data_IF_666204336154
#
_entry.id   IF_666204336154
#
_cell.length_a   1.000
_cell.length_b   1.000
_cell.length_c   1.000
_cell.angle_alpha   90.00
_cell.angle_beta   90.00
_cell.angle_gamma   90.00
#
_symmetry.space_group_name_H-M   'P 1'
#
loop_
_entity.id
_entity.type
_entity.pdbx_description
1 polymer ?
#
# COMPACT_ATOMS: atom_id res chain seq x y z
N UNK A 1 -9.40 17.81 17.58
CA UNK A 1 -9.28 17.38 16.79
C UNK A 1 -7.75 16.41 17.16
N UNK A 2 -7.65 16.04 17.51
CA UNK A 2 -6.65 15.86 17.01
C UNK A 2 -5.44 15.47 16.39
N UNK A 3 -4.91 15.47 16.70
CA UNK A 3 -4.01 15.25 16.03
C UNK A 3 -2.91 14.59 14.96
N UNK A 4 -3.13 14.13 15.44
CA UNK A 4 -2.47 13.67 13.95
C UNK A 4 -2.20 13.95 13.02
N UNK A 5 -1.69 13.29 11.97
CA UNK A 5 -1.52 13.29 10.84
C UNK A 5 -2.18 14.37 10.03
N UNK A 6 -1.34 15.72 9.58
CA UNK A 6 -2.16 17.31 9.29
C UNK A 6 -3.16 16.27 7.94
N UNK A 7 -3.96 17.26 7.65
CA UNK A 7 -4.94 16.66 6.61
C UNK A 7 -4.52 16.87 5.49
N UNK A 8 -3.82 18.08 5.33
CA UNK A 8 -2.68 18.46 3.59
C UNK A 8 -1.84 17.07 3.74
N UNK A 9 -1.57 16.70 4.63
CA UNK A 9 -0.35 15.72 4.47
C UNK A 9 -0.90 13.85 3.97
N UNK A 10 -1.93 13.90 4.56
CA UNK A 10 -2.99 12.93 4.38
C UNK A 10 -3.85 12.72 2.95
N UNK A 11 -3.77 14.03 2.77
CA UNK A 11 -4.26 14.09 0.96
C UNK A 11 -3.66 14.33 0.61
N UNK A 12 -2.17 14.41 0.42
CA UNK A 12 -1.22 14.17 -0.17
C UNK A 12 -0.82 12.80 -0.56
N UNK A 13 -1.05 11.77 0.25
CA UNK A 13 -0.51 10.80 0.42
C UNK A 13 -1.39 9.93 -0.17
N UNK A 14 -2.86 10.36 0.26
CA UNK A 14 -3.63 9.77 -0.74
C UNK A 14 -4.12 9.99 -2.16
N UNK A 15 -3.71 11.04 -2.53
CA UNK A 15 -3.20 11.44 -4.01
C UNK A 15 -2.07 10.74 -4.95
N UNK A 16 -1.16 10.52 -3.69
CA UNK A 16 0.01 9.70 -4.40
C UNK A 16 -0.89 8.20 -4.79
N UNK A 17 -1.14 7.76 -3.50
CA UNK A 17 -1.66 6.24 -3.93
C UNK A 17 -3.01 5.93 -4.85
N UNK A 18 -3.78 7.16 -5.23
CA UNK A 18 -5.22 6.95 -6.19
C UNK A 18 -4.39 6.21 -7.42
N UNK A 19 -3.13 6.52 -8.01
CA UNK A 19 -2.95 6.11 -9.18
C UNK A 19 -2.73 4.60 -9.08
N UNK A 20 -3.02 4.22 -9.94
CA UNK A 20 -2.44 2.53 -10.19
C UNK A 20 -1.44 1.87 -10.12
N UNK A 21 -0.64 2.93 -11.44
CA UNK A 21 0.69 2.60 -11.62
C UNK A 21 1.12 3.17 -10.46
N UNK A 22 1.12 4.22 -9.98
CA UNK A 22 1.90 4.76 -8.99
C UNK A 22 2.44 3.64 -7.70
N UNK A 23 1.16 2.64 -7.45
CA UNK A 23 0.77 1.56 -6.59
C UNK A 23 2.14 0.66 -7.21
N UNK A 24 2.07 0.00 -8.18
CA UNK A 24 2.83 -0.79 -8.66
C UNK A 24 4.35 -0.45 -8.36
N UNK A 25 4.59 0.86 -8.86
CA UNK A 25 5.73 1.44 -8.38
C UNK A 25 6.12 1.10 -7.03
N UNK A 26 5.75 1.72 -6.46
CA UNK A 26 6.03 2.01 -4.67
C UNK A 26 5.75 0.17 -4.52
N UNK A 27 5.21 -0.57 -4.84
CA UNK A 27 4.99 -2.07 -4.83
C UNK A 27 6.56 -2.84 -5.09
N UNK A 28 7.42 -2.42 -5.91
CA UNK A 28 8.10 -2.75 -6.84
C UNK A 28 9.45 -1.93 -5.53
N UNK A 29 9.28 -1.55 -4.91
CA UNK A 29 10.11 -0.54 -4.24
C UNK A 29 10.83 -1.78 -2.95
N UNK A 30 9.45 -1.96 -2.53
CA UNK A 30 9.15 -2.83 -0.70
C UNK A 30 10.25 -4.05 -1.46
N UNK A 31 11.09 -4.49 -2.48
CA UNK A 31 11.91 -5.48 -2.50
C UNK A 31 13.43 -4.73 -2.48
N UNK A 32 13.51 -3.25 -2.32
CA UNK A 32 14.96 -2.65 -2.05
C UNK A 32 14.30 -1.31 -3.08
N UNK A 33 15.51 -0.64 -2.97
CA UNK A 33 15.58 0.44 -3.84
C UNK A 33 16.04 -0.14 -5.25
N UNK A 34 15.12 1.07 -6.63
CA UNK A 34 16.07 0.96 -7.78
C UNK A 34 16.34 2.07 -8.56
N UNK A 35 16.75 2.17 -9.36
CA UNK A 35 16.84 3.15 -10.11
C UNK A 35 15.92 3.26 -11.23
N UNK A 36 15.37 4.60 -11.88
CA UNK A 36 14.28 4.96 -13.10
C UNK A 36 14.73 3.58 -13.98
N UNK A 37 16.30 3.57 -14.16
CA UNK A 37 16.03 2.63 -15.38
C UNK A 37 15.34 1.32 -15.26
N UNK A 38 15.65 0.47 -13.87
CA UNK A 38 15.26 -0.53 -13.66
C UNK A 38 13.95 -0.51 -13.64
N UNK A 39 13.28 0.49 -13.03
CA UNK A 39 11.61 0.59 -13.07
C UNK A 39 11.06 0.52 -14.47
N UNK A 40 11.89 1.36 -15.32
CA UNK A 40 11.48 1.63 -16.58
C UNK A 40 11.22 0.45 -17.66
N UNK A 41 12.72 -0.33 -17.23
CA UNK A 41 12.53 -1.95 -17.92
C UNK A 41 11.20 -2.71 -17.08
N UNK A 42 11.29 -2.78 -16.36
CA UNK A 42 10.78 -3.50 -15.35
C UNK A 42 9.05 -3.37 -16.03
N UNK A 43 8.50 -2.55 -16.31
CA UNK A 43 7.16 -2.11 -16.39
C UNK A 43 7.00 -1.64 -17.77
N UNK A 44 7.69 -1.80 -18.46
CA UNK A 44 7.76 -1.60 -19.49
C UNK A 44 7.27 0.02 -20.25
N UNK A 45 8.14 0.77 -19.51
CA UNK A 45 7.74 2.60 -19.29
C UNK A 45 8.68 3.52 -20.04
N UNK A 46 8.32 4.23 -20.37
CA UNK A 46 9.99 5.15 -20.46
C UNK A 46 10.19 5.40 -19.02
N UNK A 47 11.29 6.27 -19.52
CA UNK A 47 11.85 7.04 -18.38
C UNK A 47 11.15 7.92 -17.92
N UNK A 48 10.94 8.91 -18.45
CA UNK A 48 10.24 10.47 -18.11
C UNK A 48 8.83 9.92 -17.58
N UNK A 49 8.11 8.60 -17.82
CA UNK A 49 6.86 8.47 -17.66
C UNK A 49 7.02 8.02 -15.99
N UNK A 50 8.10 6.80 -16.13
CA UNK A 50 8.87 6.59 -14.74
C UNK A 50 9.20 7.62 -13.80
N UNK A 51 9.72 8.25 -13.82
CA UNK A 51 10.40 9.63 -13.61
C UNK A 51 8.81 10.69 -12.70
N UNK A 52 7.40 10.20 -13.69
CA UNK A 52 6.86 11.46 -13.16
C UNK A 52 6.22 10.48 -12.16
N UNK A 53 5.76 9.70 -12.20
CA UNK A 53 5.27 8.79 -11.34
C UNK A 53 5.89 8.82 -9.95
N UNK A 54 7.33 8.50 -9.65
CA UNK A 54 8.30 9.01 -8.86
C UNK A 54 8.57 9.99 -8.10
N UNK A 55 7.94 11.32 -8.81
CA UNK A 55 7.93 12.69 -8.20
C UNK A 55 6.81 12.63 -7.36
N UNK A 56 5.78 11.79 -7.87
CA UNK A 56 4.13 11.97 -7.23
C UNK A 56 4.37 11.77 -6.28
N UNK A 57 5.04 9.87 -6.13
CA UNK A 57 5.33 9.48 -4.60
C UNK A 57 6.29 10.09 -4.06
N UNK A 58 7.02 11.10 -4.42
CA UNK A 58 8.14 11.51 -3.47
C UNK A 58 7.10 12.93 -2.56
N UNK A 59 6.30 13.64 -3.47
CA UNK A 59 5.45 14.40 -3.14
C UNK A 59 4.53 14.33 -1.75
N UNK A 60 4.11 12.57 -2.21
CA UNK A 60 3.10 12.04 -0.46
C UNK A 60 3.76 11.84 0.08
N UNK A 61 5.32 12.02 -0.16
CA UNK A 61 6.33 11.59 1.48
C UNK A 61 6.27 10.17 1.39
N UNK A 62 6.34 9.49 -0.12
CA UNK A 62 5.93 7.56 0.36
C UNK A 62 7.38 7.00 -0.28
N UNK A 63 7.93 8.04 -1.02
CA UNK A 63 9.35 7.74 -1.40
C UNK A 63 10.31 8.73 -1.49
N UNK A 64 11.63 8.65 -1.47
CA UNK A 64 12.81 8.97 -1.29
C UNK A 64 13.92 8.87 -2.27
N UNK A 65 14.57 9.64 -2.42
CA UNK A 65 15.89 9.20 -3.37
C UNK A 65 17.17 9.99 -2.86
N UNK A 66 18.06 8.77 -3.43
CA UNK A 66 19.58 9.05 -3.12
C UNK A 66 20.59 8.88 -4.32
N UNK A 67 21.58 9.69 -4.13
CA UNK A 67 22.33 9.91 -5.70
C UNK A 67 23.66 9.30 -5.26
N UNK A 68 23.83 8.47 -5.76
CA UNK A 68 25.44 7.87 -6.07
C UNK A 68 26.00 7.85 -7.26
N UNK A 69 26.90 8.21 -7.17
CA UNK A 69 27.70 8.39 -8.43
C UNK A 69 26.96 8.88 -9.75
N UNK A 70 26.31 8.61 -10.89
CA UNK A 70 25.55 8.82 -11.72
C UNK A 70 24.03 8.50 -11.74
N UNK A 71 23.76 7.69 -10.37
CA UNK A 71 22.48 7.13 -10.24
C UNK A 71 21.92 8.02 -9.40
N UNK A 72 20.50 7.52 -9.36
CA UNK A 72 19.84 7.91 -8.37
C UNK A 72 19.05 6.38 -8.05
N UNK A 73 19.12 6.66 -6.65
CA UNK A 73 17.89 4.98 -6.35
C UNK A 73 17.29 5.80 -5.62
N UNK A 74 15.71 4.90 -5.51
CA UNK A 74 14.26 5.21 -4.71
C UNK A 74 14.04 4.25 -4.07
N UNK A 75 13.60 4.62 -2.84
CA UNK A 75 13.63 3.71 -1.49
C UNK A 75 12.12 4.01 -1.01
N UNK A 76 11.23 3.25 -0.61
CA UNK A 76 10.34 3.47 0.12
C UNK A 76 10.39 4.10 1.63
N UNK A 77 9.79 5.58 1.76
CA UNK A 77 10.06 6.06 2.94
C UNK A 77 8.56 5.28 3.99
N UNK A 78 9.39 4.65 5.21
CA UNK A 78 8.47 3.74 6.08
C UNK A 78 7.52 4.53 7.46
N UNK A 79 8.11 6.03 7.30
CA UNK A 79 7.18 6.56 8.13
C UNK A 79 5.54 7.13 7.90
N UNK A 80 5.90 7.59 6.62
CA UNK A 80 3.48 7.91 5.89
C UNK A 80 2.85 6.71 6.27
N UNK A 81 3.99 5.73 5.91
CA UNK A 81 2.73 4.50 5.68
C UNK A 81 2.37 4.08 6.87
N UNK A 82 3.59 4.23 8.06
CA UNK A 82 2.85 4.29 9.62
C UNK A 82 1.80 5.37 10.21
N UNK A 83 1.80 6.07 9.92
CA UNK A 83 0.58 7.10 9.76
C UNK A 83 -0.35 6.16 8.69
N UNK A 84 -0.57 6.28 8.08
CA UNK A 84 -1.72 5.68 6.91
C UNK A 84 -2.08 4.25 7.83
N UNK A 85 -1.25 3.85 8.31
CA UNK A 85 -1.53 2.56 9.53
C UNK A 85 -2.28 2.99 10.19
N UNK A 86 -1.84 4.12 11.54
CA UNK A 86 -2.66 4.56 12.22
C UNK A 86 -3.92 5.57 11.99
N UNK A 87 -4.06 6.00 10.56
CA UNK A 87 -5.54 6.49 10.56
C UNK A 87 -6.15 4.79 9.64
N UNK A 88 -5.90 4.44 9.41
CA UNK A 88 -6.77 2.58 9.08
C UNK A 88 -7.49 1.90 10.21
N UNK A 89 -6.78 2.36 11.47
CA UNK A 89 -6.75 1.43 12.59
C UNK A 89 -8.17 1.32 12.92
N UNK A 90 -9.19 2.50 13.13
CA UNK A 90 -10.21 1.84 13.71
C UNK A 90 -11.33 1.07 12.75
N UNK A 91 -10.98 1.36 11.06
CA UNK A 91 -11.97 0.75 10.36
C UNK A 91 -11.23 -0.80 10.14
N UNK A 92 -9.78 -0.81 10.83
CA UNK A 92 -9.41 -2.33 10.93
C UNK A 92 -10.19 -3.03 11.68
N UNK A 93 -10.41 -2.27 12.83
CA UNK A 93 -11.13 -2.85 14.47
C UNK A 93 -12.46 -3.26 13.71
N UNK A 94 -12.98 -2.35 13.24
CA UNK A 94 -14.82 -2.52 12.56
C UNK A 94 -14.26 -3.80 11.50
N UNK A 95 -13.75 -3.79 10.52
CA UNK A 95 -13.54 -4.76 9.74
C UNK A 95 -13.25 -6.66 10.21
N UNK A 96 -12.32 -6.54 10.79
CA UNK A 96 -12.45 -7.33 11.94
C UNK A 96 -13.23 -7.87 12.78
N UNK A 97 -13.90 -7.17 13.40
CA UNK A 97 -15.30 -7.35 14.48
C UNK A 97 -16.36 -7.84 13.33
N UNK A 98 -16.31 -7.82 12.34
CA UNK A 98 -17.68 -8.10 11.35
C UNK A 98 -17.22 -9.63 11.04
N UNK A 99 -16.25 -9.54 10.72
CA UNK A 99 -15.52 -10.49 9.93
C UNK A 99 -15.90 -11.51 10.90
N UNK A 100 -15.26 -11.62 12.31
CA UNK A 100 -15.41 -12.22 12.74
C UNK A 100 -16.73 -12.79 13.41
N UNK A 101 -18.08 -11.64 13.60
CA UNK A 101 -19.05 -11.91 13.79
C UNK A 101 -19.76 -12.67 12.62
N UNK A 102 -19.12 -12.83 11.48
CA UNK A 102 -19.74 -13.35 10.39
C UNK A 102 -19.02 -14.76 10.81
N UNK A 103 -18.08 -15.14 10.68
CA UNK A 103 -17.35 -16.43 10.84
C UNK A 103 -18.30 -17.32 12.34
N UNK A 104 -18.76 -16.42 13.12
CA UNK A 104 -18.99 -17.23 14.26
C UNK A 104 -20.46 -17.29 13.46
N UNK A 105 -21.26 -16.74 13.09
CA UNK A 105 -22.48 -16.97 12.32
C UNK A 105 -22.81 -18.57 11.02
N UNK A 106 -21.20 -18.03 10.12
CA UNK A 106 -21.28 -19.33 9.43
C UNK A 106 -20.64 -20.82 10.14
N UNK A 107 -20.04 -20.60 11.41
CA UNK A 107 -19.32 -22.10 12.19
C UNK A 107 -20.60 -22.44 12.55
N UNK A 108 -21.54 -21.60 12.82
CA UNK A 108 -22.89 -21.91 13.73
C UNK A 108 -23.91 -22.34 12.25
N UNK A 109 -23.67 -22.32 11.30
CA UNK A 109 -24.48 -22.90 10.08
C UNK A 109 -24.55 -24.24 9.95
N UNK A 110 -22.88 -23.69 9.60
CA UNK A 110 -22.27 -25.43 9.69
C UNK A 110 -22.60 -26.79 10.58
N UNK A 111 -22.92 -26.21 12.05
CA UNK A 111 -23.13 -27.20 12.78
C UNK A 111 -24.27 -27.80 12.59
N UNK A 112 -25.05 -26.82 12.69
CA UNK A 112 -26.74 -27.00 12.30
C UNK A 112 -27.03 -27.80 10.79
N UNK A 113 -26.59 -27.66 10.08
CA UNK A 113 -25.96 -27.91 8.63
C UNK A 113 -25.65 -29.06 8.11
N UNK A 114 -24.95 -29.38 8.89
CA UNK A 114 -24.17 -30.27 8.09
C UNK A 114 -23.32 -30.48 7.43
N UNK A 115 -22.78 -30.56 6.83
CA UNK A 115 -22.22 -30.62 6.67
C UNK A 115 -21.51 -30.26 5.79
N UNK A 116 -20.34 -29.97 5.32
CA UNK A 116 -20.32 -30.07 4.93
C UNK A 116 -18.75 -29.70 4.17
N UNK A 117 -18.53 -30.19 4.31
CA UNK A 117 -17.33 -31.00 3.77
C UNK A 117 -16.05 -30.15 3.74
N UNK A 118 -16.01 -29.62 3.74
CA UNK A 118 -15.28 -29.38 3.54
C UNK A 118 -14.10 -28.65 2.70
N UNK A 119 -14.03 -28.37 3.01
CA UNK A 119 -13.02 -27.91 1.81
C UNK A 119 -12.26 -27.80 1.35
N UNK A 120 -11.55 -27.83 1.53
CA UNK A 120 -10.71 -27.88 1.39
C UNK A 120 -9.87 -27.03 1.10
N UNK A 121 -9.89 -26.58 0.79
CA UNK A 121 -9.07 -25.94 0.27
C UNK A 121 -8.24 -25.28 -0.12
N UNK A 122 -8.02 -24.88 0.04
CA UNK A 122 -7.09 -24.75 -0.63
C UNK A 122 -6.50 -24.54 -0.24
#
# INVERSE_FOLDING_TARGET
>A
MPRRLKDSQLDRLFGALANPTRRDVLDALLTGEKTVTELAAAFEMSRPSVSEHLAALREGGLVSERSSGRHRFYSVTAEPLGDLAAWLTPYERFWRGRMTALGAVLDQMDDDGHMTKGHDHE
#
